data_IF_670614724035
#
_entry.id   IF_670614724035
#
_cell.length_a   1.000
_cell.length_b   1.000
_cell.length_c   1.000
_cell.angle_alpha   90.00
_cell.angle_beta   90.00
_cell.angle_gamma   90.00
#
_symmetry.space_group_name_H-M   'P 1'
#
loop_
_entity.id
_entity.type
_entity.pdbx_description
1 polymer ?
#
# COMPACT_ATOMS: atom_id res chain seq x y z
N UNK A 1 -1.13 5.46 19.95
CA UNK A 1 -0.94 6.73 18.74
C UNK A 1 -1.80 6.68 17.73
N UNK A 2 -1.86 7.40 17.32
CA UNK A 2 -2.20 7.33 15.14
C UNK A 2 -1.68 9.14 14.70
N UNK A 3 -1.22 8.20 13.40
CA UNK A 3 -0.76 8.88 12.48
C UNK A 3 -1.41 8.68 11.61
N UNK A 4 -1.90 10.07 10.46
CA UNK A 4 -2.02 10.15 9.40
C UNK A 4 -1.07 11.01 8.35
N UNK A 5 -1.01 9.80 6.88
CA UNK A 5 -0.45 10.87 6.18
C UNK A 5 -1.48 10.51 4.71
N UNK A 6 -1.41 11.76 4.14
CA UNK A 6 -1.74 11.25 2.48
C UNK A 6 -1.11 10.78 1.23
N UNK A 7 -1.75 10.18 0.40
CA UNK A 7 -1.18 9.39 -0.39
C UNK A 7 -1.21 10.05 -2.00
N UNK A 8 -1.12 10.26 -3.04
CA UNK A 8 -1.13 10.65 -4.43
C UNK A 8 -1.04 9.83 -4.86
N UNK A 9 -2.29 9.63 -5.79
CA UNK A 9 -2.24 8.27 -7.05
C UNK A 9 -1.71 8.94 -8.50
N UNK A 10 -1.66 8.22 -9.44
CA UNK A 10 -1.07 8.66 -10.44
C UNK A 10 -1.79 8.10 -11.65
N UNK A 11 -2.06 6.50 -11.35
CA UNK A 11 -2.72 5.34 -12.13
C UNK A 11 -3.64 4.99 -11.51
N UNK A 12 -4.32 4.18 -12.14
CA UNK A 12 -5.91 3.62 -12.13
C UNK A 12 -5.82 2.57 -10.84
N UNK A 13 -4.60 1.68 -10.88
CA UNK A 13 -4.33 0.74 -10.24
C UNK A 13 -2.74 0.47 -9.98
N UNK A 14 -2.17 1.24 -9.12
CA UNK A 14 -0.94 1.55 -8.19
C UNK A 14 -0.30 0.96 -7.35
N UNK A 15 0.94 0.56 -7.06
CA UNK A 15 1.71 0.30 -6.16
C UNK A 15 2.79 1.26 -5.43
N UNK A 16 2.53 2.06 -4.16
CA UNK A 16 3.12 2.91 -3.64
C UNK A 16 3.66 2.12 -2.41
N UNK A 17 4.83 2.83 -2.50
CA UNK A 17 5.53 2.55 -1.20
C UNK A 17 5.96 3.24 -0.23
N UNK A 18 5.03 3.23 1.18
CA UNK A 18 5.25 3.84 2.04
C UNK A 18 5.82 3.33 3.10
N UNK A 19 6.94 2.66 2.78
CA UNK A 19 7.87 2.08 3.99
C UNK A 19 8.49 3.13 5.01
N UNK A 20 8.75 3.56 3.99
CA UNK A 20 9.32 5.52 4.88
C UNK A 20 8.60 6.20 5.84
N UNK A 21 7.13 6.02 5.15
CA UNK A 21 6.24 6.88 5.93
C UNK A 21 5.55 6.30 7.26
N UNK A 22 5.50 5.20 7.19
CA UNK A 22 5.52 3.88 8.16
C UNK A 22 6.24 3.80 9.57
N UNK A 23 7.68 3.93 8.96
CA UNK A 23 8.89 4.46 9.55
C UNK A 23 9.21 5.30 10.38
N UNK A 24 8.98 6.52 9.90
CA UNK A 24 8.45 7.87 10.42
C UNK A 24 8.09 7.94 11.36
N UNK A 25 6.59 7.11 11.16
CA UNK A 25 5.47 7.51 12.36
C UNK A 25 5.90 6.25 13.29
N UNK A 26 6.59 5.71 13.42
CA UNK A 26 7.13 4.68 14.52
C UNK A 26 8.06 5.09 15.02
N UNK A 27 8.88 5.75 14.54
CA UNK A 27 10.26 6.50 15.03
C UNK A 27 9.71 7.29 15.77
N UNK A 28 8.68 8.12 15.51
CA UNK A 28 7.92 9.47 15.96
C UNK A 28 7.15 8.91 17.65
N UNK A 29 6.53 7.39 17.82
CA UNK A 29 6.18 7.33 18.77
C UNK A 29 6.80 7.09 19.58
N UNK A 30 8.17 6.63 19.53
CA UNK A 30 8.85 6.50 21.03
C UNK A 30 8.81 5.21 21.44
N UNK A 31 8.16 4.44 20.82
CA UNK A 31 7.34 3.10 21.39
C UNK A 31 8.56 2.04 21.54
N UNK A 32 9.14 1.28 22.36
CA UNK A 32 10.43 0.36 22.55
C UNK A 32 9.59 -1.14 22.26
N UNK A 33 8.41 -1.58 22.41
CA UNK A 33 8.05 -2.77 21.71
C UNK A 33 5.99 -2.77 21.28
N UNK A 34 6.15 -3.26 20.80
CA UNK A 34 4.58 -3.52 20.83
C UNK A 34 4.56 -3.76 19.20
N UNK A 35 3.00 -3.58 18.29
CA UNK A 35 2.89 -3.54 16.95
C UNK A 35 2.05 -2.32 16.28
N UNK A 36 2.83 -2.24 14.96
CA UNK A 36 2.51 -1.06 14.12
C UNK A 36 1.02 -1.66 13.61
N UNK A 37 0.03 -1.00 13.41
CA UNK A 37 -1.37 -1.48 12.37
C UNK A 37 -1.47 -0.06 11.25
N UNK A 38 -1.01 -0.53 10.13
CA UNK A 38 -0.97 0.00 8.90
C UNK A 38 -2.78 0.15 8.42
N UNK A 39 -3.72 0.60 8.40
CA UNK A 39 -4.42 1.06 7.73
C UNK A 39 -5.35 1.53 6.70
N UNK A 40 -5.81 1.43 5.59
CA UNK A 40 -6.44 2.29 4.69
C UNK A 40 -8.06 2.34 5.03
N UNK A 41 -8.21 4.09 5.15
CA UNK A 41 -9.82 4.17 4.85
C UNK A 41 -10.57 3.77 4.00
N UNK A 42 -10.17 3.05 2.90
CA UNK A 42 -10.84 3.37 1.09
C UNK A 42 -11.63 1.98 1.03
N UNK A 43 -12.13 1.83 0.05
CA UNK A 43 -12.97 0.79 0.00
C UNK A 43 -12.36 0.04 -1.61
N UNK A 44 -11.27 1.14 -2.38
CA UNK A 44 -10.95 0.61 -3.93
C UNK A 44 -9.24 0.53 -3.45
N UNK A 45 -8.91 0.54 -2.93
CA UNK A 45 -7.09 0.74 -2.08
C UNK A 45 -7.37 -0.64 -1.01
N UNK A 46 -5.99 -1.13 -0.70
CA UNK A 46 -5.53 -1.97 -0.03
C UNK A 46 -3.87 -1.46 0.63
N UNK A 47 -4.22 -1.99 1.85
CA UNK A 47 -1.91 -2.28 2.19
C UNK A 47 -2.12 -3.61 2.31
N UNK A 48 -0.77 -4.12 1.49
CA UNK A 48 0.18 -5.49 1.99
C UNK A 48 1.63 -4.86 2.01
N UNK A 49 2.21 -6.09 2.27
CA UNK A 49 3.70 -6.40 2.20
C UNK A 49 3.60 -7.27 1.60
N UNK A 50 5.04 -7.07 0.73
CA UNK A 50 5.80 -7.94 -0.10
C UNK A 50 7.28 -7.35 -0.85
N UNK A 51 8.16 -8.28 -1.01
CA UNK A 51 9.05 -7.62 -1.75
C UNK A 51 9.50 -6.56 -2.11
N UNK A 52 10.69 -5.42 -2.26
CA UNK A 52 10.38 -3.87 -2.55
C UNK A 52 11.32 -3.95 -3.44
N UNK A 53 12.41 -5.00 -3.94
CA UNK A 53 13.73 -4.58 -4.66
C UNK A 53 13.86 -4.94 -5.97
N UNK A 54 13.11 -5.34 -6.18
CA UNK A 54 12.49 -5.63 -7.78
C UNK A 54 11.48 -4.87 -7.96
N UNK A 55 11.17 -3.81 -8.61
CA UNK A 55 10.05 -3.36 -9.53
C UNK A 55 8.99 -4.72 -10.75
N UNK A 56 10.06 -5.17 -10.65
CA UNK A 56 9.04 -6.68 -11.63
C UNK A 56 7.81 -7.30 -10.78
N UNK A 57 8.56 -7.21 -9.27
CA UNK A 57 7.38 -7.97 -8.38
C UNK A 57 5.90 -7.11 -8.53
N UNK A 58 6.13 -5.69 -8.69
CA UNK A 58 4.73 -5.10 -8.61
C UNK A 58 4.08 -4.34 -9.57
N UNK A 59 4.65 -4.71 -10.86
CA UNK A 59 4.16 -4.85 -12.13
C UNK A 59 3.35 -5.97 -12.42
N UNK A 60 3.96 -7.34 -11.98
CA UNK A 60 3.31 -9.06 -12.27
C UNK A 60 2.30 -8.86 -11.37
N UNK A 61 2.16 -8.25 -10.06
CA UNK A 61 1.05 -8.28 -9.56
C UNK A 61 -0.18 -7.25 -9.81
N UNK A 62 0.00 -6.12 -10.30
CA UNK A 62 -0.69 -5.16 -11.31
C UNK A 62 -1.13 -6.07 -12.25
N UNK A 63 -0.43 -6.39 -13.00
CA UNK A 63 -0.83 -7.18 -14.43
C UNK A 63 -1.66 -8.06 -14.18
N UNK A 64 -1.57 -8.94 -13.26
CA UNK A 64 -2.28 -10.75 -13.23
C UNK A 64 -3.56 -9.56 -12.15
N UNK A 65 -3.65 -9.12 -11.84
CA UNK A 65 -4.82 -8.24 -10.89
C UNK A 65 -5.59 -7.65 -11.75
N UNK A 66 -5.41 -6.89 -12.88
CA UNK A 66 -6.09 -6.40 -13.92
C UNK A 66 -6.10 -7.02 -14.67
N UNK A 67 -6.07 -8.63 -15.24
CA UNK A 67 -6.38 -9.63 -15.94
C UNK A 67 -7.68 -10.59 -14.84
N UNK A 68 -7.50 -10.75 -13.74
CA UNK A 68 -8.81 -11.82 -12.74
C UNK A 68 -9.40 -10.73 -12.44
N UNK A 69 -9.53 -9.27 -12.51
CA UNK A 69 -10.72 -8.17 -12.18
C UNK A 69 -10.42 -7.28 -12.98
N UNK A 70 -11.27 -7.41 -14.60
CA UNK A 70 -10.94 -6.81 -15.58
C UNK A 70 -11.95 -5.23 -15.21
N UNK A 71 -11.27 -4.35 -15.88
CA UNK A 71 -11.90 -3.35 -15.80
C UNK A 71 -13.51 -2.60 -16.89
N UNK A 72 -13.27 -3.59 -17.59
CA UNK A 72 -14.67 -3.82 -18.48
C UNK A 72 -15.42 -5.06 -18.31
N UNK A 73 -15.73 -5.22 -17.26
CA UNK A 73 -16.38 -6.30 -17.51
C UNK A 73 -17.85 -5.66 -16.22
N UNK A 74 -19.07 -6.40 -17.21
CA UNK A 74 -20.35 -6.43 -16.64
C UNK A 74 -20.98 -6.41 -15.61
N UNK A 75 -20.43 -5.80 -14.31
CA UNK A 75 -20.78 -5.77 -13.17
C UNK A 75 -20.79 -4.43 -12.25
#
# INVERSE_FOLDING_TARGET
MYYSFDIETHSRTEFIDVTGKVENAVRGAKVKAGYCLVYVPHTTAAVTVNENADAAVSRDIIAELNKIVPFNDDY
#
